data_IF_283824721034
#
_entry.id   IF_283824721034
#
_cell.length_a   1.000
_cell.length_b   1.000
_cell.length_c   1.000
_cell.angle_alpha   90.00
_cell.angle_beta   90.00
_cell.angle_gamma   90.00
#
_symmetry.space_group_name_H-M   'P 1'
#
loop_
_entity.id
_entity.type
_entity.pdbx_description
1 polymer ?
#
# COMPACT_ATOMS: atom_id res chain seq x y z
N UNK A 1 -34.56 44.82 -7.80
CA UNK A 1 -33.90 44.52 -8.37
C UNK A 1 -32.75 43.76 -7.53
N UNK A 2 -32.18 43.36 -7.17
CA UNK A 2 -31.05 42.54 -6.28
C UNK A 2 -30.33 41.94 -7.64
N UNK A 3 -28.97 42.71 -7.88
CA UNK A 3 -28.22 42.80 -8.83
C UNK A 3 -26.88 41.22 -8.33
N UNK A 4 -27.53 40.26 -8.77
CA UNK A 4 -26.56 39.09 -8.49
C UNK A 4 -25.19 39.21 -9.33
N UNK A 5 -24.47 39.19 -7.83
CA UNK A 5 -23.48 38.83 -8.10
C UNK A 5 -21.93 39.01 -8.93
N UNK A 6 -21.26 40.27 -9.21
CA UNK A 6 -19.99 40.60 -9.32
C UNK A 6 -18.95 39.87 -8.18
N UNK A 7 -19.50 37.83 -8.05
CA UNK A 7 -18.11 38.04 -6.96
C UNK A 7 -17.40 37.12 -7.83
N UNK A 8 -16.01 37.73 -7.90
CA UNK A 8 -14.52 37.04 -8.39
C UNK A 8 -14.78 35.78 -9.21
N UNK A 9 -14.24 35.98 -10.96
CA UNK A 9 -13.53 34.78 -11.60
C UNK A 9 -12.45 34.52 -11.55
N UNK A 10 -12.54 33.79 -9.95
CA UNK A 10 -11.49 32.61 -9.71
C UNK A 10 -11.60 31.32 -9.91
N UNK A 11 -10.82 31.17 -10.90
CA UNK A 11 -10.27 30.01 -11.87
C UNK A 11 -9.34 29.30 -11.24
N UNK A 12 -9.29 28.03 -11.52
CA UNK A 12 -8.36 27.21 -10.73
C UNK A 12 -7.14 27.35 -11.59
N UNK A 13 -6.26 27.11 -11.16
CA UNK A 13 -4.31 27.22 -11.62
C UNK A 13 -4.07 26.27 -12.27
N UNK A 14 -4.75 24.71 -12.17
CA UNK A 14 -4.20 23.62 -12.04
C UNK A 14 -4.98 23.48 -13.71
N UNK A 15 -6.35 23.81 -14.10
CA UNK A 15 -6.80 23.61 -15.01
C UNK A 15 -7.33 24.49 -15.65
N UNK A 16 -7.19 25.94 -15.06
CA UNK A 16 -7.73 26.87 -15.68
C UNK A 16 -9.28 27.09 -15.59
N UNK A 17 -9.90 26.42 -15.25
CA UNK A 17 -11.68 26.37 -14.98
C UNK A 17 -11.64 26.58 -13.62
N UNK A 18 -12.84 27.74 -13.95
CA UNK A 18 -13.87 28.14 -12.63
C UNK A 18 -14.68 27.34 -12.61
N UNK A 19 -15.13 26.23 -13.39
CA UNK A 19 -15.90 24.88 -12.84
C UNK A 19 -16.16 23.92 -11.27
N UNK A 20 -17.14 24.49 -11.34
CA UNK A 20 -17.23 23.54 -9.58
C UNK A 20 -16.83 24.43 -8.59
N UNK A 21 -17.52 26.08 -8.42
CA UNK A 21 -16.81 26.81 -7.29
C UNK A 21 -17.12 26.49 -5.60
N UNK A 22 -17.95 25.16 -5.53
CA UNK A 22 -18.17 24.76 -4.42
C UNK A 22 -16.89 24.22 -3.81
N UNK A 23 -16.36 23.47 -4.62
CA UNK A 23 -14.47 22.57 -4.61
C UNK A 23 -13.43 23.35 -4.91
N UNK A 24 -13.41 24.86 -4.84
CA UNK A 24 -12.71 25.62 -5.16
C UNK A 24 -12.00 26.42 -3.77
N UNK A 25 -10.68 25.94 -3.81
CA UNK A 25 -10.06 26.05 -2.33
C UNK A 25 -8.88 27.71 -2.42
N UNK A 26 -8.82 28.38 -2.20
CA UNK A 26 -7.95 29.71 -2.00
C UNK A 26 -7.09 28.97 -0.71
N UNK A 27 -5.72 29.76 -1.84
CA UNK A 27 -4.36 29.80 -0.97
C UNK A 27 -4.73 31.02 0.21
N UNK A 28 -4.30 31.08 1.57
CA UNK A 28 -4.37 32.09 2.56
C UNK A 28 -3.34 33.11 2.12
N UNK A 29 -2.23 32.49 1.35
CA UNK A 29 -0.78 33.55 1.28
C UNK A 29 -0.74 34.08 0.00
N UNK A 30 -1.74 34.09 -0.92
CA UNK A 30 -1.19 34.21 -2.55
C UNK A 30 -2.81 34.27 -3.33
N UNK A 31 -4.27 33.90 -2.31
CA UNK A 31 -5.54 33.94 -3.13
C UNK A 31 -5.58 33.31 -4.10
N UNK A 32 -5.28 32.37 -4.54
CA UNK A 32 -4.79 31.70 -5.84
C UNK A 32 -6.08 30.41 -5.88
N UNK A 33 -6.41 29.96 -6.48
CA UNK A 33 -7.92 29.10 -6.72
C UNK A 33 -7.55 27.92 -6.75
N UNK A 34 -7.78 26.86 -6.23
CA UNK A 34 -7.21 25.38 -6.76
C UNK A 34 -8.73 24.45 -6.41
N UNK A 35 -8.57 23.70 -7.41
CA UNK A 35 -9.88 22.44 -7.13
C UNK A 35 -9.37 21.56 -6.27
N UNK A 36 -9.92 20.72 -5.05
CA UNK A 36 -9.86 20.01 -4.17
C UNK A 36 -9.17 18.28 -5.27
N UNK A 37 -9.66 18.49 -6.30
CA UNK A 37 -9.76 17.61 -7.24
C UNK A 37 -8.04 17.75 -7.94
N UNK A 38 -7.90 19.00 -8.77
CA UNK A 38 -6.98 18.95 -9.15
C UNK A 38 -5.55 19.04 -8.47
N UNK A 39 -5.69 19.39 -6.91
CA UNK A 39 -4.56 18.95 -6.12
C UNK A 39 -3.97 17.46 -6.10
N UNK A 40 -2.44 17.83 -5.67
CA UNK A 40 -1.52 16.57 -5.86
C UNK A 40 -1.05 16.44 -4.52
N UNK A 41 -1.33 15.56 -3.48
CA UNK A 41 -2.41 14.18 -3.35
C UNK A 41 -3.68 15.28 -3.52
N UNK A 42 -4.86 14.51 -4.13
CA UNK A 42 -6.16 14.58 -4.09
C UNK A 42 -7.00 15.10 -2.47
N UNK A 43 -7.48 16.31 -2.75
CA UNK A 43 -8.08 16.47 -1.31
C UNK A 43 -9.58 16.03 -1.20
N UNK A 44 -9.80 14.95 -0.47
CA UNK A 44 -11.29 14.61 -0.05
C UNK A 44 -12.46 15.71 0.31
N UNK A 45 -12.03 16.53 1.24
CA UNK A 45 -12.81 17.99 1.77
C UNK A 45 -12.03 18.90 2.38
N UNK A 46 -12.48 20.19 2.17
CA UNK A 46 -12.06 21.08 2.70
C UNK A 46 -11.31 20.98 3.52
N UNK A 47 -9.65 21.51 4.31
CA UNK A 47 -9.29 21.81 5.27
C UNK A 47 -10.01 22.10 6.30
N UNK A 48 -9.49 21.64 7.61
CA UNK A 48 -9.66 22.49 8.65
C UNK A 48 -8.71 23.56 9.09
N UNK A 49 -8.93 24.71 8.69
CA UNK A 49 -7.82 25.42 8.97
C UNK A 49 -6.83 25.94 8.10
N UNK A 50 -5.64 26.69 8.24
CA UNK A 50 -5.54 27.77 6.87
C UNK A 50 -4.63 26.67 5.99
N UNK A 51 -4.70 26.73 4.37
CA UNK A 51 -4.36 25.76 3.59
C UNK A 51 -3.61 26.64 2.76
N UNK A 52 -2.63 26.06 2.11
CA UNK A 52 -1.35 27.15 1.29
C UNK A 52 -0.69 26.16 0.64
N UNK A 53 -1.22 26.47 -1.34
CA UNK A 53 -0.81 25.84 -2.55
C UNK A 53 0.51 25.58 -2.57
N UNK A 54 0.80 24.58 -3.49
CA UNK A 54 1.94 23.62 -3.35
C UNK A 54 3.14 24.72 -3.03
N UNK A 55 3.17 26.21 -4.31
CA UNK A 55 3.92 27.21 -4.48
C UNK A 55 4.29 28.20 -2.71
N UNK A 56 3.09 28.15 -1.99
CA UNK A 56 3.53 28.88 -0.54
C UNK A 56 3.86 27.96 0.40
N UNK A 57 3.04 26.70 0.04
CA UNK A 57 3.86 25.88 1.51
C UNK A 57 5.50 25.51 1.41
N UNK A 58 5.71 26.33 2.29
CA UNK A 58 7.45 26.42 2.82
C UNK A 58 7.79 25.29 2.75
N UNK A 59 7.49 24.42 3.38
CA UNK A 59 7.91 22.80 3.59
C UNK A 59 8.27 22.27 2.21
N UNK A 60 9.46 22.61 1.85
CA UNK A 60 10.28 21.97 0.79
C UNK A 60 10.80 20.02 1.30
N UNK A 61 9.15 19.52 1.94
CA UNK A 61 9.49 18.05 2.11
C UNK A 61 9.15 17.46 0.76
N UNK A 62 10.21 18.10 -0.12
CA UNK A 62 10.04 16.64 -1.53
C UNK A 62 9.80 15.71 -0.94
N UNK A 63 8.40 14.99 -1.30
CA UNK A 63 8.48 13.66 -1.08
C UNK A 63 9.50 12.63 -2.16
N UNK A 64 10.51 12.59 -1.49
CA UNK A 64 11.87 11.72 -1.78
C UNK A 64 10.49 10.78 -0.82
N UNK A 65 10.03 9.56 -1.86
CA UNK A 65 9.90 8.40 -1.32
C UNK A 65 11.13 8.01 -0.37
N UNK A 66 10.54 8.00 0.84
CA UNK A 66 11.50 7.09 1.64
C UNK A 66 11.83 5.88 0.95
N UNK A 67 12.94 5.79 0.22
CA UNK A 67 13.53 4.73 -0.46
C UNK A 67 14.49 3.44 0.67
N UNK A 68 14.06 3.50 2.06
CA UNK A 68 14.05 2.71 2.88
C UNK A 68 12.72 2.71 3.63
N UNK A 69 12.02 1.53 3.07
CA UNK A 69 10.43 0.85 3.32
C UNK A 69 10.94 0.47 5.02
N UNK A 70 11.05 1.48 5.91
CA UNK A 70 11.49 1.69 7.26
C UNK A 70 10.80 0.21 8.24
N UNK A 71 8.80 0.83 7.85
CA UNK A 71 8.31 -0.33 8.10
C UNK A 71 8.36 -2.05 8.12
N UNK A 72 9.20 -2.11 6.92
CA UNK A 72 9.41 -3.24 6.59
C UNK A 72 10.96 -3.93 7.11
N UNK A 73 11.69 -3.24 6.92
CA UNK A 73 12.84 -3.24 8.03
C UNK A 73 12.67 -3.27 9.24
N UNK A 74 11.88 -2.82 10.14
CA UNK A 74 11.57 -2.77 11.49
C UNK A 74 10.75 -3.73 12.06
N UNK A 75 9.95 -3.97 10.99
CA UNK A 75 8.75 -5.50 11.25
C UNK A 75 9.41 -7.08 10.98
N UNK A 76 11.00 -6.94 10.36
CA UNK A 76 11.44 -7.95 10.14
C UNK A 76 12.70 -8.15 10.53
N UNK A 77 13.05 -6.73 11.25
CA UNK A 77 14.26 -6.95 11.88
C UNK A 77 15.52 -7.16 11.23
N UNK A 78 15.51 -6.92 10.31
CA UNK A 78 16.94 -7.17 9.34
C UNK A 78 17.72 -6.26 9.45
N UNK A 79 18.91 -7.13 10.25
CA UNK A 79 20.05 -6.62 10.78
C UNK A 79 20.87 -5.90 9.51
N UNK A 80 20.91 -4.57 9.32
CA UNK A 80 21.92 -4.19 8.28
C UNK A 80 23.08 -4.28 8.48
N UNK A 81 24.49 -4.75 8.05
CA UNK A 81 25.52 -4.55 8.65
C UNK A 81 26.34 -3.70 8.40
N UNK A 82 26.69 -2.58 9.36
CA UNK A 82 27.10 -1.32 9.87
C UNK A 82 28.03 -0.61 8.68
N UNK A 83 27.75 0.32 7.99
CA UNK A 83 28.85 1.39 8.30
C UNK A 83 28.45 2.45 8.10
N UNK A 84 29.39 3.31 9.27
CA UNK A 84 29.11 4.77 9.51
C UNK A 84 27.75 5.43 10.05
N UNK A 85 27.71 5.44 11.21
CA UNK A 85 27.68 6.77 12.06
C UNK A 85 26.95 7.63 11.95
N UNK A 86 25.92 8.13 13.21
CA UNK A 86 25.93 9.03 13.69
C UNK A 86 24.81 8.95 14.44
N UNK A 87 25.33 9.13 15.92
CA UNK A 87 24.49 8.90 17.31
C UNK A 87 23.43 10.22 17.61
N UNK A 88 21.88 9.35 18.09
CA UNK A 88 21.53 10.72 19.05
C UNK A 88 21.06 9.41 20.16
N UNK A 89 21.15 9.71 20.75
CA UNK A 89 20.08 8.75 21.92
C UNK A 89 19.41 9.34 22.71
N UNK A 90 18.51 8.74 24.14
CA UNK A 90 17.48 8.94 23.91
C UNK A 90 16.56 9.86 25.06
N UNK A 91 15.38 10.33 24.63
CA UNK A 91 14.52 10.51 25.72
C UNK A 91 12.96 11.20 25.30
N UNK A 92 11.88 11.01 25.67
CA UNK A 92 10.85 11.02 26.26
C UNK A 92 9.70 10.45 25.91
N UNK A 93 8.79 9.83 26.71
CA UNK A 93 8.00 9.47 27.22
C UNK A 93 6.45 9.97 26.26
N UNK A 94 6.46 9.74 24.99
CA UNK A 94 4.88 10.16 24.37
C UNK A 94 4.07 9.36 24.84
N UNK A 95 3.05 9.58 25.89
CA UNK A 95 1.81 9.21 26.05
C UNK A 95 1.44 8.88 24.80
N UNK A 96 0.95 7.82 24.18
CA UNK A 96 0.42 7.02 23.00
C UNK A 96 -1.29 6.89 23.71
N UNK A 97 -2.09 7.87 23.40
CA UNK A 97 -3.15 8.17 23.50
C UNK A 97 -3.90 6.90 22.51
N UNK A 98 -3.90 6.19 23.42
CA UNK A 98 -5.25 5.15 22.12
C UNK A 98 -6.18 5.24 21.72
N UNK A 99 -5.89 5.75 20.30
CA UNK A 99 -7.58 6.00 19.73
C UNK A 99 -8.16 4.98 19.82
N UNK A 100 -9.16 4.88 19.80
CA UNK A 100 -10.53 3.33 20.20
C UNK A 100 -10.22 2.91 18.28
N UNK A 101 -10.77 2.04 18.41
CA UNK A 101 -10.85 1.32 17.20
C UNK A 101 -11.69 2.00 16.72
N UNK A 102 -11.62 2.81 15.67
CA UNK A 102 -12.92 2.45 14.77
C UNK A 102 -12.28 1.10 13.56
N UNK A 103 -13.44 0.38 13.59
CA UNK A 103 -13.81 -0.61 12.58
C UNK A 103 -13.18 -0.86 11.70
N UNK A 104 -11.46 -1.75 11.43
CA UNK A 104 -10.75 -2.05 10.61
C UNK A 104 -11.94 -2.48 9.57
N UNK A 105 -13.30 -2.14 8.95
CA UNK A 105 -12.93 -2.83 7.34
C UNK A 105 -12.71 -2.01 6.44
N UNK A 106 -10.72 -2.17 5.98
CA UNK A 106 -10.52 -1.66 4.74
C UNK A 106 -10.87 -2.70 4.28
N UNK A 107 -11.72 -2.16 3.03
CA UNK A 107 -12.27 -2.42 1.74
C UNK A 107 -10.83 -2.40 0.96
N UNK A 108 -10.30 -4.06 1.13
CA UNK A 108 -9.26 -4.09 0.48
C UNK A 108 -8.91 -4.40 -1.06
N UNK A 109 -8.42 -2.82 -1.93
CA UNK A 109 -8.54 -2.63 -2.92
C UNK A 109 -8.15 -3.85 -3.65
N UNK A 110 -8.90 -4.62 -4.53
CA UNK A 110 -8.37 -6.00 -5.25
C UNK A 110 -7.33 -5.87 -5.98
N UNK A 111 -6.03 -6.05 -5.11
CA UNK A 111 -4.74 -6.52 -6.63
C UNK A 111 -4.56 -7.58 -6.94
N UNK A 112 -4.24 -7.36 -8.41
CA UNK A 112 -4.32 -8.50 -8.83
C UNK A 112 -3.01 -9.91 -8.84
N UNK A 113 -2.72 -11.16 -8.43
CA UNK A 113 -2.03 -11.62 -8.31
C UNK A 113 -1.07 -11.29 -9.78
N UNK A 114 0.22 -10.90 -9.59
CA UNK A 114 1.47 -11.32 -10.87
C UNK A 114 2.20 -12.54 -10.78
N UNK A 115 2.45 -13.29 -11.99
CA UNK A 115 2.64 -14.50 -11.41
C UNK A 115 4.92 -13.96 -10.65
N UNK A 116 5.40 -14.93 -10.04
CA UNK A 116 6.40 -14.84 -10.04
C UNK A 116 7.40 -15.11 -11.17
N UNK A 117 8.26 -14.15 -11.18
CA UNK A 117 9.37 -14.66 -12.43
C UNK A 117 10.78 -14.73 -11.93
N UNK A 118 11.51 -15.97 -11.74
CA UNK A 118 12.24 -16.50 -11.72
C UNK A 118 13.67 -16.14 -11.71
N UNK A 119 15.04 -15.45 -11.23
CA UNK A 119 16.03 -15.42 -11.56
C UNK A 119 16.43 -15.76 -13.33
N UNK A 120 17.00 -14.80 -14.01
CA UNK A 120 17.27 -15.70 -15.30
C UNK A 120 18.64 -16.76 -15.25
N UNK A 121 19.67 -16.38 -14.26
CA UNK A 121 20.95 -16.82 -13.62
C UNK A 121 20.34 -18.11 -12.83
N UNK A 122 21.14 -19.36 -13.71
CA UNK A 122 20.48 -21.06 -13.50
C UNK A 122 21.82 -20.96 -12.10
N UNK A 123 22.78 -20.76 -11.78
CA UNK A 123 23.76 -20.64 -10.51
C UNK A 123 22.70 -20.25 -9.22
N UNK A 124 22.35 -18.60 -9.19
CA UNK A 124 21.32 -17.87 -8.25
C UNK A 124 20.00 -18.67 -7.94
N UNK A 125 19.37 -19.59 -9.17
CA UNK A 125 18.08 -20.19 -8.54
C UNK A 125 18.55 -21.50 -7.91
N UNK A 126 20.05 -22.16 -8.18
CA UNK A 126 19.96 -22.86 -7.47
C UNK A 126 20.62 -22.83 -5.88
N UNK A 127 21.05 -21.93 -5.53
CA UNK A 127 20.84 -20.99 -4.67
C UNK A 127 20.11 -21.09 -3.61
N UNK A 128 18.95 -20.43 -4.34
CA UNK A 128 17.87 -20.12 -3.78
C UNK A 128 16.70 -21.09 -2.96
N UNK A 129 17.32 -22.47 -4.04
CA UNK A 129 16.50 -24.07 -4.01
C UNK A 129 17.52 -24.71 -3.01
N UNK A 130 18.67 -24.45 -2.43
CA UNK A 130 19.50 -25.00 -1.55
C UNK A 130 19.11 -24.25 0.04
N UNK A 131 18.92 -23.18 -0.11
CA UNK A 131 18.32 -22.03 0.97
C UNK A 131 17.05 -22.90 1.32
N UNK A 132 16.25 -23.46 0.72
CA UNK A 132 14.79 -24.03 0.80
C UNK A 132 15.37 -25.18 1.41
N UNK A 133 15.69 -26.22 0.92
CA UNK A 133 16.39 -27.68 1.10
C UNK A 133 16.88 -27.37 2.74
N UNK A 134 18.01 -26.45 2.86
CA UNK A 134 18.73 -26.51 4.23
C UNK A 134 17.60 -26.23 5.34
N UNK A 135 16.81 -25.25 5.26
CA UNK A 135 15.49 -25.08 5.89
C UNK A 135 14.68 -26.33 6.14
N UNK A 136 14.47 -26.76 4.91
CA UNK A 136 13.62 -28.36 5.21
C UNK A 136 14.31 -28.93 6.01
N UNK A 137 15.57 -29.77 5.87
CA UNK A 137 15.97 -29.99 6.60
C UNK A 137 16.65 -30.18 8.03
N UNK A 138 16.70 -28.79 8.46
CA UNK A 138 16.74 -28.15 9.97
C UNK A 138 15.36 -28.34 10.13
N UNK A 139 14.12 -28.47 9.69
CA UNK A 139 12.83 -28.48 10.38
C UNK A 139 13.10 -29.94 10.47
N UNK A 140 13.47 -31.10 9.72
CA UNK A 140 12.49 -32.49 9.55
C UNK A 140 11.65 -32.18 9.12
N UNK A 141 11.47 -31.14 7.72
CA UNK A 141 10.36 -31.43 6.97
C UNK A 141 10.62 -32.42 5.56
N UNK A 142 9.85 -32.60 4.89
CA UNK A 142 10.38 -33.16 3.40
C UNK A 142 9.43 -31.87 2.34
N UNK A 143 10.33 -31.52 1.22
CA UNK A 143 9.87 -31.11 0.03
C UNK A 143 8.70 -31.68 -0.33
N UNK A 144 7.30 -30.86 -0.27
CA UNK A 144 5.82 -31.54 -1.44
C UNK A 144 5.62 -29.99 -2.10
N UNK A 145 5.36 -29.62 -3.40
CA UNK A 145 4.68 -28.77 -4.06
C UNK A 145 3.02 -28.83 -4.15
N UNK A 146 2.65 -30.38 -3.56
CA UNK A 146 1.29 -30.27 -3.63
C UNK A 146 0.70 -30.79 -2.49
N UNK A 147 -0.50 -30.52 -1.81
CA UNK A 147 -1.69 -30.76 -0.96
C UNK A 147 -1.08 -32.44 -0.39
N UNK A 148 -0.87 -32.80 0.37
CA UNK A 148 -1.15 -34.20 1.04
C UNK A 148 -1.89 -34.35 2.00
N UNK A 149 -2.72 -35.20 2.06
CA UNK A 149 -4.35 -36.11 2.76
C UNK A 149 -3.77 -37.04 3.55
N UNK A 150 -3.44 -36.90 4.69
CA UNK A 150 -3.06 -38.53 5.77
C UNK A 150 -4.76 -38.78 6.23
N UNK A 151 -4.50 -40.04 6.42
CA UNK A 151 -5.57 -41.04 6.84
C UNK A 151 -5.36 -40.31 8.38
N UNK A 152 -6.64 -40.08 9.06
CA UNK A 152 -7.06 -39.34 10.30
C UNK A 152 -6.28 -37.49 10.41
N UNK A 153 -6.44 -37.53 9.51
CA UNK A 153 -6.20 -35.75 9.36
C UNK A 153 -7.71 -35.25 8.59
N UNK A 154 -7.94 -34.24 8.28
CA UNK A 154 -8.85 -33.50 6.97
C UNK A 154 -8.96 -34.23 5.82
N UNK A 155 -9.63 -34.61 5.81
CA UNK A 155 -9.98 -35.08 4.13
C UNK A 155 -9.92 -34.29 3.24
N UNK A 156 -9.39 -34.66 2.30
CA UNK A 156 -9.89 -33.54 1.27
C UNK A 156 -11.20 -33.19 0.28
N UNK A 157 -12.60 -34.16 1.19
CA UNK A 157 -13.63 -33.77 0.76
C UNK A 157 -14.32 -33.15 1.89
N UNK A 158 -13.75 -32.27 2.59
CA UNK A 158 -14.10 -31.56 3.73
C UNK A 158 -14.08 -29.60 3.35
N UNK A 159 -12.99 -29.67 2.10
CA UNK A 159 -12.64 -28.75 1.90
C UNK A 159 -13.69 -28.24 0.69
N UNK A 160 -14.63 -29.40 0.17
CA UNK A 160 -14.83 -29.38 -0.94
C UNK A 160 -16.51 -28.48 -0.52
N UNK A 161 -16.98 -29.45 0.65
CA UNK A 161 -18.12 -28.83 1.24
C UNK A 161 -18.70 -27.66 1.68
N UNK A 162 -17.51 -26.82 2.06
CA UNK A 162 -17.68 -25.41 2.02
C UNK A 162 -17.71 -24.06 1.19
N UNK A 163 -17.60 -24.80 -0.14
CA UNK A 163 -17.20 -24.03 -1.63
C UNK A 163 -18.71 -23.43 -1.91
N UNK A 164 -19.83 -23.79 -1.38
CA UNK A 164 -21.09 -23.41 -2.05
C UNK A 164 -21.58 -22.13 -1.39
N UNK A 165 -21.02 -21.08 -0.77
CA UNK A 165 -21.28 -19.84 0.01
C UNK A 165 -20.30 -19.43 -1.54
N UNK A 166 -20.99 -18.19 -1.53
CA UNK A 166 -20.55 -17.26 -3.16
C UNK A 166 -19.44 -16.57 -3.33
N UNK A 167 -18.80 -16.91 -3.00
CA UNK A 167 -17.25 -16.28 -2.69
C UNK A 167 -16.15 -17.36 -3.62
N UNK A 168 -16.77 -18.55 -4.19
CA UNK A 168 -15.39 -19.65 -5.10
C UNK A 168 -15.77 -19.37 -6.83
N UNK A 169 -16.23 -18.32 -6.86
CA UNK A 169 -16.59 -17.80 -8.41
C UNK A 169 -15.24 -16.92 -8.97
N UNK A 170 -14.69 -16.51 -7.97
CA UNK A 170 -12.80 -15.83 -8.84
C UNK A 170 -11.68 -16.58 -8.72
N UNK A 171 -11.95 -18.09 -8.90
CA UNK A 171 -10.75 -18.91 -8.37
C UNK A 171 -10.47 -19.20 -10.31
N UNK A 172 -11.29 -18.76 -11.40
CA UNK A 172 -10.50 -19.50 -12.54
C UNK A 172 -9.43 -18.23 -13.21
N UNK A 173 -9.33 -17.40 -13.34
CA UNK A 173 -8.36 -16.47 -13.76
C UNK A 173 -6.97 -16.24 -13.27
N UNK A 174 -7.66 -17.03 -11.81
CA UNK A 174 -6.18 -17.23 -10.70
C UNK A 174 -5.56 -18.33 -11.20
N UNK A 175 -6.10 -19.37 -11.46
CA UNK A 175 -5.70 -20.50 -11.47
C UNK A 175 -5.14 -21.04 -12.61
N UNK A 176 -5.13 -20.20 -14.08
CA UNK A 176 -4.61 -20.04 -14.78
C UNK A 176 -3.12 -19.13 -14.31
N UNK A 177 -3.06 -18.28 -13.44
CA UNK A 177 -1.48 -17.93 -13.48
C UNK A 177 -0.58 -19.04 -12.34
N UNK A 178 -1.42 -19.55 -11.18
CA UNK A 178 -0.96 -20.50 -10.18
C UNK A 178 -0.20 -21.54 -11.33
N UNK A 179 -1.35 -22.26 -12.25
CA UNK A 179 -0.55 -22.88 -12.94
C UNK A 179 0.66 -22.96 -13.66
N UNK A 180 0.83 -22.02 -14.39
CA UNK A 180 1.90 -21.23 -15.11
C UNK A 180 2.82 -21.13 -14.12
N UNK A 181 2.68 -20.81 -12.60
CA UNK A 181 4.08 -20.78 -11.62
C UNK A 181 4.18 -22.34 -11.69
N UNK A 182 3.33 -23.38 -11.23
CA UNK A 182 3.35 -24.58 -11.08
C UNK A 182 4.96 -25.36 -12.03
N UNK A 183 4.69 -24.67 -13.32
CA UNK A 183 4.94 -26.03 -14.22
C UNK A 183 6.41 -24.97 -14.60
N UNK A 184 7.18 -24.02 -14.32
CA UNK A 184 8.43 -23.55 -14.35
C UNK A 184 9.38 -24.06 -13.04
#
# INVERSE_FOLDING_TARGET
MVEEDEYSDTSCEKCGSGEYPAQLLLCDKCDRGFHLFCLRPILASVPKGSWFCPSCDDNKNLTKFPLVQTKIVDFFRIQRPSNSINEFSPGKDCQKKRKRGSSLVVSKKRRRLLPFNPTKDPTRRLEQMTSLATALLAAGADFSNELTYMPGMAPEQLIMQHSSERECRYYLKTIQKLYSCART
#
